data_IF_845840109902
#
_entry.id   IF_845840109902
#
_cell.length_a   1.000
_cell.length_b   1.000
_cell.length_c   1.000
_cell.angle_alpha   90.00
_cell.angle_beta   90.00
_cell.angle_gamma   90.00
#
_symmetry.space_group_name_H-M   'P 1'
#
loop_
_entity.id
_entity.type
_entity.pdbx_description
1 polymer ?
#
# COMPACT_ATOMS: atom_id res chain seq x y z
N UNK A 1 -15.42 -42.72 40.46
CA UNK A 1 -16.16 -41.57 40.13
C UNK A 1 -16.35 -41.11 38.68
N UNK A 2 -17.62 -41.27 37.88
CA UNK A 2 -17.46 -41.40 36.86
C UNK A 2 -16.90 -39.30 36.66
N UNK A 3 -16.21 -39.42 35.43
CA UNK A 3 -16.07 -37.83 35.15
C UNK A 3 -16.67 -38.30 33.17
N UNK A 4 -17.28 -38.31 32.45
CA UNK A 4 -18.31 -38.16 31.40
C UNK A 4 -17.41 -36.49 31.16
N UNK A 5 -16.59 -36.53 30.10
CA UNK A 5 -16.44 -35.44 29.20
C UNK A 5 -16.24 -35.76 28.11
N UNK A 6 -16.81 -36.44 26.84
CA UNK A 6 -16.87 -36.01 25.83
C UNK A 6 -17.51 -35.02 25.25
N UNK A 7 -16.22 -34.36 25.65
CA UNK A 7 -16.36 -32.58 24.94
C UNK A 7 -15.14 -32.09 24.20
N UNK A 8 -15.81 -31.39 23.32
CA UNK A 8 -14.99 -30.73 22.08
C UNK A 8 -13.90 -29.71 22.82
N UNK A 9 -12.19 -30.56 21.96
CA UNK A 9 -11.40 -30.32 22.08
C UNK A 9 -11.12 -28.43 21.56
N UNK A 10 -12.30 -28.23 21.16
CA UNK A 10 -12.46 -26.60 20.70
C UNK A 10 -13.25 -25.59 21.90
N UNK A 11 -12.30 -25.23 22.59
CA UNK A 11 -13.11 -23.94 23.44
C UNK A 11 -13.91 -23.20 22.30
N UNK A 12 -15.47 -23.14 23.15
CA UNK A 12 -16.24 -22.30 22.57
C UNK A 12 -16.38 -20.40 22.83
N UNK A 13 -15.65 -20.41 24.12
CA UNK A 13 -16.27 -19.22 24.49
C UNK A 13 -14.16 -18.96 25.10
N UNK A 14 -13.96 -17.56 25.08
CA UNK A 14 -13.09 -16.75 25.74
C UNK A 14 -12.04 -16.17 24.60
N UNK A 15 -12.15 -14.75 24.73
CA UNK A 15 -11.25 -13.62 24.25
C UNK A 15 -9.98 -14.47 24.05
N UNK A 16 -9.19 -14.46 22.65
CA UNK A 16 -7.59 -14.25 22.39
C UNK A 16 -7.12 -13.49 23.17
N UNK A 17 -6.44 -13.93 24.54
CA UNK A 17 -5.21 -12.84 24.82
C UNK A 17 -3.85 -13.80 24.98
N UNK A 18 -3.70 -14.99 24.08
CA UNK A 18 -2.14 -15.21 23.58
C UNK A 18 -2.53 -16.11 22.41
N UNK A 19 -1.47 -16.81 21.11
CA UNK A 19 -1.55 -16.67 20.07
C UNK A 19 -1.51 -18.11 19.92
N UNK A 20 -1.81 -19.09 21.02
CA UNK A 20 -1.29 -20.25 21.56
C UNK A 20 -2.62 -21.35 21.44
N UNK A 21 -3.35 -20.95 21.87
CA UNK A 21 -4.89 -21.69 22.12
C UNK A 21 -6.07 -21.18 21.05
N UNK A 22 -6.84 -21.80 20.78
CA UNK A 22 -8.04 -21.69 19.90
C UNK A 22 -8.64 -20.56 18.99
N UNK A 23 -7.45 -20.73 18.06
CA UNK A 23 -7.73 -19.79 16.67
C UNK A 23 -7.82 -20.56 15.49
N UNK A 24 -8.79 -20.28 14.68
CA UNK A 24 -9.01 -21.43 13.35
C UNK A 24 -7.67 -21.94 12.66
N UNK A 25 -7.88 -23.38 12.68
CA UNK A 25 -6.75 -23.50 12.65
C UNK A 25 -5.34 -24.74 13.31
N UNK A 26 -5.98 -24.89 14.53
CA UNK A 26 -5.42 -25.31 15.97
C UNK A 26 -5.88 -26.87 15.29
N UNK A 27 -4.70 -27.84 15.22
CA UNK A 27 -4.94 -29.07 15.27
C UNK A 27 -5.78 -29.39 16.54
N UNK A 28 -6.67 -30.58 16.56
CA UNK A 28 -7.54 -30.67 18.12
C UNK A 28 -7.47 -32.66 17.41
N UNK A 29 -7.37 -33.20 16.44
CA UNK A 29 -7.02 -34.44 16.22
C UNK A 29 -6.58 -34.90 14.74
N UNK A 30 -5.54 -35.99 14.40
CA UNK A 30 -4.97 -36.54 13.31
C UNK A 30 -5.69 -36.00 11.99
N UNK A 31 -5.48 -34.85 11.29
CA UNK A 31 -6.39 -34.22 9.72
C UNK A 31 -6.94 -33.67 10.40
N UNK A 32 -7.63 -32.80 11.96
CA UNK A 32 -8.71 -32.24 11.96
C UNK A 32 -8.39 -30.55 12.69
N UNK A 33 -9.07 -29.70 12.77
CA UNK A 33 -8.77 -28.35 12.66
C UNK A 33 -9.78 -27.79 13.67
N UNK A 34 -9.60 -26.88 14.75
CA UNK A 34 -10.46 -25.89 14.82
C UNK A 34 -11.23 -24.83 14.34
N UNK A 35 -12.51 -25.26 13.97
CA UNK A 35 -13.19 -23.99 13.15
C UNK A 35 -14.65 -23.94 13.75
N UNK A 36 -14.60 -22.17 14.22
CA UNK A 36 -16.04 -22.21 14.83
C UNK A 36 -16.21 -22.86 16.24
N UNK A 37 -15.20 -23.19 16.90
CA UNK A 37 -15.63 -23.95 18.06
C UNK A 37 -16.05 -25.51 17.99
N UNK A 38 -15.46 -25.90 16.79
CA UNK A 38 -16.02 -27.25 16.12
C UNK A 38 -14.58 -28.07 15.51
N UNK A 39 -14.06 -29.15 16.18
CA UNK A 39 -13.14 -30.01 15.26
C UNK A 39 -13.65 -30.88 13.86
N UNK A 40 -13.52 -29.72 12.85
CA UNK A 40 -13.30 -29.99 11.54
C UNK A 40 -12.48 -31.25 10.60
N UNK A 41 -12.95 -31.84 10.17
CA UNK A 41 -11.67 -32.29 8.84
C UNK A 41 -10.69 -31.05 8.73
N UNK A 42 -9.92 -30.85 8.33
CA UNK A 42 -8.99 -30.38 7.43
C UNK A 42 -9.53 -30.40 6.13
N UNK A 43 -10.11 -29.19 5.31
CA UNK A 43 -10.70 -29.70 4.12
C UNK A 43 -9.31 -29.51 3.56
N UNK A 44 -9.03 -30.79 2.49
CA UNK A 44 -7.63 -30.76 1.62
C UNK A 44 -7.73 -28.83 0.93
N UNK A 45 -6.50 -28.66 1.34
CA UNK A 45 -6.54 -27.30 0.50
C UNK A 45 -6.96 -27.60 -1.01
N UNK A 46 -7.80 -26.85 -2.02
CA UNK A 46 -7.89 -27.15 -3.14
C UNK A 46 -6.54 -27.24 -3.52
N UNK A 47 -6.32 -28.49 -4.44
CA UNK A 47 -5.14 -28.71 -4.90
C UNK A 47 -4.60 -28.05 -5.69
N UNK A 48 -3.25 -28.01 -6.03
CA UNK A 48 -2.09 -27.27 -6.52
C UNK A 48 -2.97 -26.91 -8.34
N UNK A 49 -3.60 -27.60 -8.46
CA UNK A 49 -4.23 -27.80 -9.26
C UNK A 49 -5.46 -26.57 -10.13
N UNK A 50 -6.10 -26.30 -9.06
CA UNK A 50 -7.05 -25.03 -9.06
C UNK A 50 -6.37 -23.53 -9.03
N UNK A 51 -4.72 -23.26 -8.97
CA UNK A 51 -3.93 -21.76 -9.29
C UNK A 51 -3.76 -21.76 -10.46
N UNK A 52 -4.43 -20.30 -10.57
CA UNK A 52 -4.12 -20.00 -11.47
C UNK A 52 -2.85 -19.40 -12.33
N UNK A 53 -2.70 -19.43 -13.26
CA UNK A 53 -1.12 -19.28 -14.03
C UNK A 53 -0.86 -17.96 -14.50
N UNK A 54 -0.03 -16.85 -14.57
CA UNK A 54 0.42 -15.72 -14.90
C UNK A 54 0.32 -15.90 -16.28
N UNK A 55 -0.08 -15.02 -16.63
CA UNK A 55 -0.02 -14.90 -18.48
C UNK A 55 1.25 -13.98 -18.78
N UNK A 56 1.34 -14.12 -20.08
CA UNK A 56 2.64 -13.13 -20.58
C UNK A 56 2.64 -12.12 -20.00
N UNK A 57 3.85 -11.01 -19.45
CA UNK A 57 4.04 -9.96 -19.21
C UNK A 57 3.79 -9.64 -20.77
N UNK A 58 2.84 -8.14 -20.67
CA UNK A 58 2.72 -7.27 -21.55
C UNK A 58 3.21 -6.00 -21.20
N UNK A 59 3.86 -5.41 -21.87
CA UNK A 59 4.90 -4.08 -21.76
C UNK A 59 4.55 -2.45 -22.48
N UNK A 60 4.33 -1.80 -21.96
CA UNK A 60 3.67 -0.36 -22.13
C UNK A 60 4.80 0.38 -23.00
N UNK A 61 5.11 1.63 -24.08
CA UNK A 61 5.74 2.09 -24.40
C UNK A 61 6.89 3.02 -23.26
N UNK A 62 8.03 3.18 -23.41
CA UNK A 62 8.68 3.64 -22.59
C UNK A 62 8.71 5.22 -22.56
N UNK A 63 8.38 5.74 -21.05
CA UNK A 63 7.91 6.93 -20.74
C UNK A 63 9.08 7.64 -19.45
N UNK A 64 8.85 9.33 -19.73
CA UNK A 64 9.86 9.83 -19.03
C UNK A 64 9.52 10.80 -18.77
N UNK A 65 9.88 11.42 -17.26
CA UNK A 65 9.73 13.11 -17.00
C UNK A 65 11.13 13.89 -17.31
N UNK A 66 11.77 13.54 -18.29
CA UNK A 66 13.02 13.92 -19.01
C UNK A 66 14.07 14.83 -17.71
N UNK A 67 14.13 13.82 -16.57
CA UNK A 67 14.47 14.99 -15.09
C UNK A 67 16.45 14.34 -15.70
N UNK A 68 17.22 15.13 -15.03
CA UNK A 68 18.57 14.94 -14.82
C UNK A 68 19.25 14.05 -13.78
N UNK A 69 20.36 12.65 -14.81
CA UNK A 69 20.65 11.83 -14.04
C UNK A 69 19.54 10.76 -13.98
N UNK A 70 18.07 10.79 -14.70
CA UNK A 70 17.74 9.83 -14.74
C UNK A 70 17.36 9.33 -15.78
N UNK A 71 16.51 7.96 -15.80
CA UNK A 71 15.87 6.83 -16.61
C UNK A 71 14.50 6.98 -17.27
N UNK A 72 13.90 6.43 -18.26
CA UNK A 72 12.71 6.26 -18.35
C UNK A 72 12.13 5.19 -17.64
N UNK A 73 10.96 4.62 -18.00
CA UNK A 73 10.34 3.52 -17.04
C UNK A 73 8.93 3.44 -18.16
N UNK A 74 8.69 2.23 -18.34
CA UNK A 74 7.55 1.37 -18.84
C UNK A 74 7.58 0.26 -17.81
N UNK A 75 5.92 0.39 -17.85
CA UNK A 75 4.98 -0.38 -17.22
C UNK A 75 4.67 -1.75 -17.63
N UNK A 76 4.80 -2.82 -17.20
CA UNK A 76 4.34 -4.31 -17.56
C UNK A 76 3.17 -4.67 -16.52
N UNK A 77 2.50 -5.11 -17.38
CA UNK A 77 1.27 -6.07 -16.77
C UNK A 77 0.92 -7.43 -16.80
N UNK A 78 0.50 -8.10 -16.02
CA UNK A 78 -0.07 -9.72 -16.71
C UNK A 78 -0.90 -10.06 -16.04
N UNK A 79 -1.77 -10.99 -16.37
CA UNK A 79 -3.25 -11.62 -15.91
C UNK A 79 -3.28 -12.88 -15.44
N UNK A 80 -3.69 -13.29 -14.25
CA UNK A 80 -4.08 -14.17 -13.57
C UNK A 80 -5.11 -15.45 -14.18
N UNK A 81 -4.74 -16.29 -15.13
CA UNK A 81 -5.51 -17.06 -15.81
C UNK A 81 -5.24 -18.31 -15.52
N UNK A 82 -6.64 -19.13 -15.89
CA UNK A 82 -6.65 -20.42 -15.87
C UNK A 82 -6.28 -21.04 -17.06
N UNK A 83 -5.93 -22.81 -17.13
CA UNK A 83 -6.04 -23.08 -18.25
C UNK A 83 -6.83 -23.01 -19.08
N UNK A 84 -8.35 -22.71 -19.46
CA UNK A 84 -8.90 -21.97 -20.33
C UNK A 84 -8.69 -20.70 -20.53
N UNK A 85 -7.78 -19.92 -19.77
CA UNK A 85 -8.03 -18.50 -20.38
C UNK A 85 -8.84 -17.54 -19.85
N UNK A 86 -9.23 -18.21 -18.72
CA UNK A 86 -10.48 -17.34 -18.24
C UNK A 86 -9.86 -16.92 -16.96
N UNK A 87 -9.95 -15.65 -15.97
CA UNK A 87 -9.74 -15.07 -14.81
C UNK A 87 -9.90 -16.12 -13.74
N UNK A 88 -8.50 -16.47 -12.84
CA UNK A 88 -8.36 -17.44 -11.81
C UNK A 88 -8.22 -16.18 -11.02
N UNK A 89 -8.71 -16.69 -9.37
CA UNK A 89 -8.82 -15.45 -8.46
C UNK A 89 -7.15 -16.11 -7.52
N UNK A 90 -6.46 -16.88 -7.65
CA UNK A 90 -5.30 -17.39 -7.01
C UNK A 90 -3.72 -17.55 -7.65
N UNK A 91 -3.19 -16.25 -8.37
CA UNK A 91 -1.96 -16.68 -8.32
C UNK A 91 -0.99 -15.45 -7.45
N UNK A 92 0.09 -16.50 -7.21
CA UNK A 92 1.21 -15.35 -6.46
C UNK A 92 2.09 -14.83 -6.93
N UNK A 93 2.06 -13.89 -6.66
CA UNK A 93 3.08 -12.23 -6.79
C UNK A 93 2.22 -11.29 -7.52
N UNK A 94 2.77 -10.45 -8.00
CA UNK A 94 2.06 -8.91 -8.89
C UNK A 94 1.92 -9.33 -10.01
N UNK A 95 0.79 -8.62 -10.16
CA UNK A 95 0.07 -8.27 -11.17
C UNK A 95 0.64 -7.25 -12.44
N UNK A 96 1.66 -5.98 -11.71
CA UNK A 96 2.03 -5.31 -12.28
C UNK A 96 3.61 -5.02 -11.88
N UNK A 97 4.44 -4.43 -12.38
CA UNK A 97 5.64 -3.60 -12.81
C UNK A 97 5.99 -2.96 -13.46
N UNK A 98 7.32 -2.00 -13.08
CA UNK A 98 7.75 -1.34 -13.40
C UNK A 98 9.41 -1.38 -13.67
N UNK A 99 9.74 -1.05 -15.01
CA UNK A 99 11.15 -1.45 -15.89
C UNK A 99 11.53 -0.16 -16.15
N UNK A 100 13.12 0.16 -15.50
CA UNK A 100 13.77 0.65 -16.41
C UNK A 100 14.34 1.13 -18.07
N UNK A 101 14.07 1.60 -18.62
CA UNK A 101 14.59 2.16 -19.91
C UNK A 101 15.15 3.17 -20.20
N UNK A 102 15.78 3.07 -21.18
CA UNK A 102 16.75 4.47 -21.76
C UNK A 102 15.72 5.25 -22.54
N UNK A 103 15.75 6.36 -21.73
CA UNK A 103 14.87 7.48 -22.23
C UNK A 103 15.99 8.46 -23.64
N UNK A 104 17.06 8.59 -23.77
CA UNK A 104 17.86 9.42 -24.77
C UNK A 104 17.24 9.65 -25.56
N UNK A 105 16.72 8.62 -27.03
CA UNK A 105 15.21 9.18 -27.73
C UNK A 105 14.38 9.76 -27.53
N UNK A 106 13.85 10.29 -26.31
CA UNK A 106 12.53 10.41 -25.94
C UNK A 106 12.73 11.64 -25.68
N UNK A 107 14.48 12.08 -25.06
CA UNK A 107 14.67 13.45 -24.02
C UNK A 107 15.76 14.25 -24.87
N UNK A 108 15.14 14.54 -26.27
CA UNK A 108 15.93 15.27 -26.84
C UNK A 108 16.27 16.46 -26.50
N UNK A 109 15.64 17.13 -25.51
CA UNK A 109 16.15 18.74 -25.35
C UNK A 109 16.70 18.62 -23.98
N UNK A 110 17.28 19.64 -23.74
CA UNK A 110 17.81 20.09 -22.26
C UNK A 110 16.82 19.42 -21.21
N UNK A 111 17.47 18.32 -20.39
CA UNK A 111 16.90 17.74 -18.79
C UNK A 111 16.63 19.05 -17.59
N UNK A 112 15.69 18.98 -17.41
CA UNK A 112 14.77 19.46 -16.62
C UNK A 112 15.83 18.97 -15.03
N UNK A 113 16.13 19.82 -14.14
CA UNK A 113 16.33 19.48 -12.38
C UNK A 113 15.42 19.21 -11.69
N UNK A 114 15.64 17.70 -10.54
CA UNK A 114 14.36 17.35 -10.18
C UNK A 114 13.78 18.66 -8.90
N UNK A 115 14.84 19.31 -9.00
CA UNK A 115 13.90 20.71 -7.93
C UNK A 115 13.25 21.67 -8.75
N UNK A 116 13.67 22.01 -9.89
CA UNK A 116 12.41 22.74 -11.22
C UNK A 116 11.50 22.09 -11.26
N UNK A 117 11.09 20.21 -11.28
CA UNK A 117 10.11 19.75 -11.87
C UNK A 117 9.15 19.79 -9.97
N UNK A 118 9.56 19.44 -9.14
CA UNK A 118 9.36 19.32 -7.67
C UNK A 118 8.61 20.80 -7.37
N UNK A 119 9.17 21.58 -7.65
CA UNK A 119 8.42 23.62 -7.89
C UNK A 119 7.13 23.47 -8.68
N UNK A 120 7.58 23.04 -10.15
CA UNK A 120 6.21 22.89 -10.99
C UNK A 120 5.09 22.78 -10.29
N UNK A 121 5.33 21.10 -9.80
CA UNK A 121 4.15 20.09 -9.05
C UNK A 121 3.68 21.42 -7.59
N UNK A 122 4.89 21.41 -6.95
CA UNK A 122 3.91 22.76 -6.44
C UNK A 122 3.42 23.36 -6.36
N UNK A 123 3.31 24.51 -7.42
CA UNK A 123 2.83 25.44 -7.50
C UNK A 123 1.32 24.71 -8.62
N UNK A 124 1.19 24.09 -8.97
CA UNK A 124 0.27 22.94 -9.37
C UNK A 124 -0.49 22.61 -8.08
N UNK A 125 0.04 22.30 -7.51
CA UNK A 125 -0.49 21.45 -5.95
C UNK A 125 -1.49 22.67 -4.98
N UNK A 126 -0.33 23.62 -5.05
CA UNK A 126 -1.14 24.93 -4.07
C UNK A 126 -2.31 25.30 -5.03
N UNK A 127 -3.39 25.47 -5.93
CA UNK A 127 -4.02 25.62 -6.42
C UNK A 127 -5.36 24.70 -5.73
N UNK A 128 -5.10 23.79 -5.17
CA UNK A 128 -5.94 23.08 -4.87
C UNK A 128 -5.41 22.88 -3.22
N UNK A 129 -4.47 22.74 -2.80
CA UNK A 129 -4.12 22.92 -1.30
C UNK A 129 -3.41 24.11 -0.75
N UNK A 130 -4.69 25.18 -0.37
CA UNK A 130 -4.41 26.49 -0.31
C UNK A 130 -2.74 26.69 0.85
N UNK A 131 -3.00 25.83 1.83
CA UNK A 131 -1.73 25.60 2.81
C UNK A 131 -0.43 25.09 2.58
N UNK A 132 -0.42 25.05 0.76
CA UNK A 132 0.96 25.02 0.24
C UNK A 132 1.37 26.05 -0.48
N UNK A 133 2.97 26.63 -0.34
CA UNK A 133 3.51 27.98 -1.02
C UNK A 133 3.82 27.34 -1.94
N UNK A 134 2.94 27.61 -3.07
CA UNK A 134 3.14 27.71 -4.57
C UNK A 134 4.41 28.59 -5.36
N UNK A 135 4.46 29.42 -4.24
CA UNK A 135 5.94 30.34 -4.95
C UNK A 135 7.26 29.48 -4.63
N UNK A 136 7.30 29.12 -3.10
CA UNK A 136 8.57 28.11 -2.79
C UNK A 136 9.22 27.27 -3.76
N UNK A 137 10.35 27.00 -3.71
CA UNK A 137 10.93 25.78 -4.17
C UNK A 137 10.41 24.21 -3.73
N UNK A 138 9.82 23.86 -4.63
CA UNK A 138 9.65 22.13 -4.29
C UNK A 138 11.37 21.50 -3.79
N UNK A 139 10.95 20.05 -3.03
CA UNK A 139 12.53 19.74 -2.33
C UNK A 139 11.93 18.04 -2.94
N UNK A 140 13.27 17.50 -3.27
CA UNK A 140 12.60 16.14 -3.33
C UNK A 140 14.03 15.73 -2.07
N UNK A 141 13.07 14.63 -1.23
CA UNK A 141 14.19 14.19 0.20
C UNK A 141 15.23 13.74 0.09
N UNK A 142 15.76 12.86 0.91
CA UNK A 142 17.08 12.52 0.51
C UNK A 142 16.33 10.78 0.58
N UNK A 143 17.00 9.82 0.37
CA UNK A 143 17.02 8.65 0.63
C UNK A 143 17.06 8.24 2.10
N UNK A 144 16.07 7.19 2.59
CA UNK A 144 15.49 6.74 3.38
C UNK A 144 15.57 5.41 3.84
N UNK A 145 16.54 4.21 4.44
CA UNK A 145 16.15 2.83 3.97
C UNK A 145 15.22 2.49 4.43
N UNK A 146 14.48 2.92 5.39
CA UNK A 146 13.23 2.82 6.69
C UNK A 146 11.81 3.04 5.50
N UNK A 147 12.12 3.56 4.86
CA UNK A 147 11.03 4.69 4.04
C UNK A 147 11.61 5.70 2.46
N UNK A 148 11.41 3.84 1.49
CA UNK A 148 11.79 4.17 0.53
C UNK A 148 11.08 5.29 -0.57
N UNK A 149 10.03 5.50 -0.33
CA UNK A 149 9.11 6.50 -0.98
C UNK A 149 9.61 7.85 -0.93
N UNK A 150 10.65 8.14 0.31
CA UNK A 150 10.98 9.93 0.91
C UNK A 150 11.54 10.45 -0.79
N UNK A 151 12.69 9.84 -0.92
CA UNK A 151 13.35 10.28 -2.32
C UNK A 151 12.51 10.25 -3.53
N UNK A 152 11.49 9.80 -3.66
CA UNK A 152 10.57 9.45 -4.75
C UNK A 152 9.33 10.46 -4.53
N UNK A 153 8.68 10.98 -3.36
CA UNK A 153 7.91 11.81 -3.18
C UNK A 153 8.55 13.29 -3.35
N UNK A 154 7.28 13.72 -3.99
CA UNK A 154 7.24 15.67 -3.90
C UNK A 154 6.90 16.01 -2.90
N UNK A 155 8.09 17.07 -1.94
CA UNK A 155 8.14 17.76 -0.69
C UNK A 155 7.68 19.29 -1.39
N UNK A 156 6.63 19.93 -0.60
CA UNK A 156 6.38 21.33 -0.68
C UNK A 156 6.38 22.20 0.37
N UNK A 157 6.88 23.25 0.26
CA UNK A 157 6.68 24.10 1.67
C UNK A 157 5.42 24.64 1.92
N UNK A 158 5.38 24.73 2.88
CA UNK A 158 3.98 25.10 3.89
C UNK A 158 4.03 26.53 4.15
N UNK A 159 2.80 26.96 4.48
CA UNK A 159 2.87 29.00 4.56
C UNK A 159 2.97 29.08 6.26
N UNK A 160 2.32 28.25 6.81
CA UNK A 160 1.79 28.12 7.68
C UNK A 160 3.05 27.72 8.99
N UNK A 161 3.81 26.66 8.43
CA UNK A 161 5.21 26.48 9.01
C UNK A 161 6.36 26.21 7.67
N UNK A 162 7.36 26.84 8.09
CA UNK A 162 8.20 26.80 7.24
C UNK A 162 9.68 25.82 7.46
N UNK A 163 8.39 24.37 6.84
CA UNK A 163 8.85 23.18 7.06
C UNK A 163 8.32 22.75 5.73
N UNK A 164 9.04 21.51 5.27
CA UNK A 164 8.81 20.71 3.47
C UNK A 164 7.73 19.98 3.71
N UNK A 165 6.26 19.74 3.30
CA UNK A 165 5.10 18.87 3.46
C UNK A 165 5.38 17.80 2.22
N UNK A 166 5.06 16.64 2.49
CA UNK A 166 4.80 15.72 1.30
C UNK A 166 3.04 15.47 0.90
N UNK A 167 2.33 16.33 0.39
CA UNK A 167 0.57 15.91 0.87
C UNK A 167 0.34 15.31 0.10
N UNK A 168 0.74 13.90 0.32
CA UNK A 168 0.15 12.66 -0.09
C UNK A 168 -1.02 12.31 0.00
N UNK A 169 -1.69 12.47 1.31
CA UNK A 169 -3.66 11.78 1.10
C UNK A 169 -4.44 12.79 0.75
N UNK A 170 -3.93 14.35 0.95
CA UNK A 170 -4.56 15.25 0.85
C UNK A 170 -4.95 15.03 -1.37
N UNK A 171 -3.71 15.10 -1.94
CA UNK A 171 -3.60 14.72 -3.18
C UNK A 171 -4.28 13.31 -3.45
N UNK A 172 -3.85 12.38 -2.78
CA UNK A 172 -4.30 10.84 -3.30
C UNK A 172 -6.16 10.93 -3.22
N UNK A 173 -6.65 11.65 -2.23
CA UNK A 173 -8.19 12.12 -2.31
C UNK A 173 -8.48 12.53 -3.30
N UNK A 174 -7.72 14.00 -4.09
CA UNK A 174 -7.80 14.33 -5.24
C UNK A 174 -7.84 13.94 -6.34
N UNK A 175 -7.12 12.61 -6.40
CA UNK A 175 -6.83 11.96 -8.02
C UNK A 175 -5.64 12.71 -8.61
N UNK A 176 -4.50 13.26 -7.69
CA UNK A 176 -3.52 13.86 -8.10
C UNK A 176 -2.49 13.02 -7.31
N UNK A 177 -1.25 12.95 -8.31
CA UNK A 177 0.24 12.12 -7.94
C UNK A 177 0.94 12.85 -7.29
N UNK A 178 1.20 12.48 -6.02
CA UNK A 178 2.14 13.31 -4.91
C UNK A 178 3.71 12.56 -5.40
N UNK A 179 3.93 11.87 -6.28
CA UNK A 179 5.19 11.49 -6.53
C UNK A 179 6.19 12.17 -7.85
N UNK A 180 6.95 11.94 -8.00
CA UNK A 180 8.40 11.95 -9.13
C UNK A 180 7.99 10.93 -9.26
N UNK A 181 8.05 11.27 -11.19
CA UNK A 181 8.13 10.14 -12.03
C UNK A 181 8.97 8.92 -12.25
N UNK A 182 8.35 7.63 -12.09
CA UNK A 182 9.14 6.73 -12.09
C UNK A 182 10.36 6.61 -13.28
N UNK A 183 11.61 6.21 -13.13
CA UNK A 183 12.64 6.24 -13.53
C UNK A 183 13.50 7.48 -13.13
N UNK A 184 13.24 7.97 -12.11
CA UNK A 184 13.53 9.23 -11.56
C UNK A 184 14.49 9.08 -10.68
N UNK A 185 15.98 9.33 -11.04
CA UNK A 185 17.07 9.67 -10.20
C UNK A 185 16.96 9.84 -8.72
N UNK A 186 17.26 9.16 -7.84
CA UNK A 186 16.98 9.00 -6.09
C UNK A 186 18.14 9.35 -5.26
N UNK A 187 19.13 8.49 -5.39
CA UNK A 187 20.30 8.28 -4.80
C UNK A 187 21.28 7.65 -5.47
N UNK A 188 22.33 7.63 -4.70
CA UNK A 188 23.77 6.77 -5.19
C UNK A 188 24.07 5.84 -3.58
N UNK A 189 24.14 4.62 -3.79
CA UNK A 189 25.03 4.21 -2.17
C UNK A 189 26.63 4.24 -2.34
N UNK A 190 27.52 4.05 -1.17
CA UNK A 190 28.68 4.25 -0.95
C UNK A 190 29.52 3.36 -2.10
N UNK A 191 29.10 2.13 -2.63
CA UNK A 191 29.36 1.40 -3.67
C UNK A 191 29.25 2.40 -4.95
N UNK A 192 28.42 3.55 -5.65
CA UNK A 192 28.09 4.07 -6.52
C UNK A 192 26.75 3.53 -7.13
N UNK A 193 26.34 2.50 -6.79
CA UNK A 193 24.95 2.25 -7.66
C UNK A 193 23.62 2.91 -7.64
N UNK A 194 23.42 3.28 -8.66
CA UNK A 194 22.18 4.80 -9.18
C UNK A 194 20.78 3.70 -8.31
N UNK A 195 20.23 4.45 -7.73
CA UNK A 195 18.36 3.99 -7.35
C UNK A 195 17.40 4.99 -8.00
N UNK A 196 16.51 4.23 -8.51
CA UNK A 196 15.56 5.10 -9.43
C UNK A 196 14.10 5.26 -8.52
N UNK A 197 12.96 6.20 -8.86
CA UNK A 197 12.06 5.83 -8.38
C UNK A 197 11.00 4.80 -9.38
N UNK A 198 10.54 3.91 -8.54
CA UNK A 198 9.68 2.79 -9.21
C UNK A 198 8.53 2.34 -8.40
N UNK A 199 7.43 2.58 -8.51
CA UNK A 199 6.14 2.34 -7.96
C UNK A 199 6.00 3.35 -6.59
N UNK A 200 6.95 4.71 -6.67
CA UNK A 200 6.80 5.61 -5.79
C UNK A 200 7.81 5.33 -4.74
N UNK A 201 8.67 4.30 -5.00
CA UNK A 201 10.04 3.90 -3.93
C UNK A 201 11.27 3.89 -4.79
N UNK A 202 12.22 4.33 -3.85
CA UNK A 202 13.69 4.40 -4.64
C UNK A 202 14.48 3.54 -4.23
N UNK A 203 14.20 2.42 -5.50
CA UNK A 203 15.10 1.18 -5.41
C UNK A 203 16.38 1.07 -6.18
N UNK A 204 17.02 0.10 -6.20
CA UNK A 204 18.23 0.02 -6.80
C UNK A 204 17.84 -0.29 -8.55
N UNK A 205 18.75 -0.12 -9.52
CA UNK A 205 18.58 0.12 -10.29
C UNK A 205 17.95 -1.47 -10.82
N UNK A 206 18.56 -2.30 -10.58
CA UNK A 206 18.31 -4.18 -10.75
C UNK A 206 17.51 -5.04 -10.13
N UNK A 207 16.56 -3.89 -8.82
CA UNK A 207 16.15 -4.62 -8.61
C UNK A 207 14.51 -5.09 -9.33
N UNK A 208 14.14 -6.50 -8.55
CA UNK A 208 12.92 -7.27 -9.36
C UNK A 208 12.22 -7.51 -8.42
N UNK A 209 11.00 -7.12 -8.37
CA UNK A 209 9.60 -7.86 -7.52
C UNK A 209 9.53 -8.75 -7.93
N UNK A 210 9.50 -9.33 -6.77
CA UNK A 210 8.93 -11.24 -6.91
C UNK A 210 9.88 -12.62 -7.38
N UNK A 211 11.32 -11.89 -6.87
CA UNK A 211 12.24 -13.44 -6.95
C UNK A 211 12.87 -13.26 -4.99
N UNK A 212 12.24 -14.19 -4.59
CA UNK A 212 13.28 -14.78 -3.39
C UNK A 212 14.36 -14.30 -3.24
N UNK A 213 14.98 -13.29 -2.97
CA UNK A 213 16.09 -12.88 -2.18
C UNK A 213 16.74 -13.64 -1.12
N UNK A 214 17.57 -14.68 -1.28
CA UNK A 214 18.45 -15.31 0.17
C UNK A 214 18.32 -14.32 1.31
N UNK A 215 18.56 -13.02 1.04
CA UNK A 215 18.62 -12.42 2.14
C UNK A 215 17.75 -12.28 3.16
N UNK A 216 17.56 -12.31 4.30
CA UNK A 216 17.19 -12.23 5.46
C UNK A 216 16.40 -10.85 6.14
N UNK A 217 17.25 -9.87 5.24
CA UNK A 217 16.61 -8.67 5.48
C UNK A 217 15.32 -8.22 4.50
N UNK A 218 15.51 -9.02 3.04
CA UNK A 218 14.49 -8.39 2.24
C UNK A 218 12.89 -8.95 2.14
N UNK A 219 12.51 -10.00 3.24
CA UNK A 219 11.34 -10.70 3.60
C UNK A 219 10.21 -9.59 4.54
N UNK A 220 10.81 -8.43 5.20
CA UNK A 220 9.82 -7.25 5.78
C UNK A 220 9.57 -6.62 4.65
N UNK A 221 9.82 -6.25 3.57
CA UNK A 221 9.72 -5.11 2.94
C UNK A 221 8.30 -5.49 1.88
N UNK A 222 8.75 -7.05 1.51
CA UNK A 222 7.14 -7.91 0.55
C UNK A 222 5.71 -7.16 0.90
N UNK A 223 5.95 -7.04 2.39
CA UNK A 223 4.65 -7.79 2.89
C UNK A 223 4.43 -6.50 3.60
N UNK A 224 4.85 -6.13 4.00
CA UNK A 224 4.56 -4.22 4.60
C UNK A 224 4.45 -3.25 3.29
N UNK A 225 4.76 -3.15 2.24
CA UNK A 225 4.40 -2.52 1.16
C UNK A 225 3.00 -2.83 0.55
N UNK A 226 2.01 -2.88 1.44
CA UNK A 226 0.79 -3.11 1.37
C UNK A 226 -0.04 -1.29 0.33
N UNK A 227 -0.63 -1.45 -0.16
CA UNK A 227 -1.31 -0.05 -0.61
C UNK A 227 -1.37 0.78 0.47
N UNK A 228 -0.59 1.50 0.45
CA UNK A 228 -0.46 3.29 1.31
C UNK A 228 -1.49 3.96 1.24
N UNK A 229 -2.69 3.16 0.70
CA UNK A 229 -3.82 4.42 0.47
C UNK A 229 -4.72 4.23 1.19
N UNK A 230 -4.27 4.15 2.64
CA UNK A 230 -5.29 4.01 3.80
C UNK A 230 -6.08 5.13 4.37
N UNK A 231 -7.16 5.25 4.08
CA UNK A 231 -7.71 6.92 4.58
C UNK A 231 -7.39 7.35 6.15
N UNK A 232 -7.29 8.22 6.43
CA UNK A 232 -6.94 9.04 7.63
C UNK A 232 -7.91 8.14 8.61
N UNK A 233 -8.17 7.80 9.68
CA UNK A 233 -8.69 7.02 10.94
C UNK A 233 -7.37 7.64 11.98
N UNK A 234 -6.93 8.68 11.54
CA UNK A 234 -6.12 8.37 12.98
C UNK A 234 -6.16 10.04 14.02
N UNK A 235 -6.20 9.65 14.74
CA UNK A 235 -6.74 10.83 15.72
C UNK A 235 -5.98 11.81 16.10
N UNK A 236 -4.96 11.92 15.53
CA UNK A 236 -3.76 13.28 15.96
C UNK A 236 -3.41 13.39 14.17
N UNK A 237 -3.71 14.17 13.40
CA UNK A 237 -3.64 14.74 12.46
C UNK A 237 -2.46 14.85 12.09
N UNK A 238 -1.63 15.76 13.72
CA UNK A 238 -0.74 16.52 13.65
C UNK A 238 0.55 15.31 13.97
N UNK A 239 0.43 14.20 14.17
CA UNK A 239 1.65 13.15 13.96
C UNK A 239 1.84 12.95 12.84
N UNK A 240 0.68 12.27 12.31
CA UNK A 240 0.73 12.31 10.54
C UNK A 240 1.53 12.96 9.97
N UNK A 241 1.24 14.56 9.82
CA UNK A 241 1.47 15.64 9.53
C UNK A 241 3.21 15.73 9.90
N UNK A 242 3.64 15.07 10.81
CA UNK A 242 4.94 15.55 11.24
C UNK A 242 5.67 13.85 10.35
N UNK A 243 5.02 13.20 10.57
CA UNK A 243 5.65 12.11 9.97
C UNK A 243 5.61 12.70 7.90
N UNK A 244 5.22 12.91 8.12
CA UNK A 244 4.81 13.58 6.22
C UNK A 244 6.07 14.84 6.00
N UNK A 245 6.52 15.46 7.13
CA UNK A 245 7.05 17.00 6.96
C UNK A 245 8.69 16.19 6.97
N UNK A 246 9.01 16.99 6.20
CA UNK A 246 10.88 17.11 6.24
C UNK A 246 11.51 18.71 6.92
N UNK A 247 12.33 18.54 7.97
CA UNK A 247 12.91 20.30 7.74
C UNK A 247 13.34 20.73 6.36
N UNK A 248 13.67 22.53 6.89
CA UNK A 248 14.75 23.25 6.07
C UNK A 248 15.84 22.25 5.32
N UNK A 249 16.46 21.49 5.97
CA UNK A 249 17.47 20.57 5.49
C UNK A 249 17.09 19.05 4.80
N UNK A 250 16.00 18.99 4.69
CA UNK A 250 15.37 17.71 3.70
C UNK A 250 15.31 16.90 4.78
N UNK A 251 15.76 16.55 5.55
CA UNK A 251 15.38 15.70 6.92
C UNK A 251 13.68 15.64 7.21
N UNK A 252 13.40 14.30 7.50
CA UNK A 252 12.14 13.96 8.25
C UNK A 252 12.22 14.84 9.83
N UNK A 253 10.81 15.72 10.04
CA UNK A 253 10.89 15.98 11.44
C UNK A 253 10.49 14.78 12.40
N UNK A 254 9.99 13.49 11.69
CA UNK A 254 9.55 12.33 12.51
C UNK A 254 9.44 10.82 11.46
N UNK A 255 9.99 9.84 12.37
CA UNK A 255 10.84 8.70 11.83
C UNK A 255 9.57 7.60 12.06
N UNK A 256 8.82 7.76 13.05
CA UNK A 256 7.76 6.55 13.40
C UNK A 256 6.83 6.99 13.58
N UNK A 257 5.55 6.57 13.34
CA UNK A 257 4.13 7.07 14.02
C UNK A 257 3.82 5.79 14.84
N UNK A 258 4.06 5.88 16.42
CA UNK A 258 2.89 4.75 16.63
C UNK A 258 1.64 4.66 16.60
N UNK A 259 1.01 3.43 16.49
CA UNK A 259 -0.61 3.29 16.20
C UNK A 259 -0.61 3.90 18.20
N UNK A 260 -1.09 5.15 18.41
CA UNK A 260 -2.06 5.32 19.30
C UNK A 260 -3.69 4.57 19.59
N UNK A 261 -3.74 3.84 20.42
CA UNK A 261 -5.28 3.63 20.63
C UNK A 261 -5.99 4.35 20.72
N UNK A 262 -6.40 4.69 19.13
CA UNK A 262 -7.80 4.63 19.51
C UNK A 262 -8.76 3.93 19.35
N UNK A 263 -9.76 3.89 20.29
CA UNK A 263 -10.50 3.10 20.33
C UNK A 263 -11.28 2.63 19.52
N UNK A 264 -11.11 1.57 18.84
CA UNK A 264 -12.09 1.13 17.95
C UNK A 264 -13.34 2.16 17.53
N UNK A 265 -13.69 2.53 16.43
CA UNK A 265 -14.72 3.41 16.25
C UNK A 265 -15.79 2.26 17.08
N UNK A 266 -17.31 2.74 17.80
CA UNK A 266 -18.44 2.01 18.11
C UNK A 266 -18.69 1.32 16.72
N UNK A 267 -18.93 -0.02 16.96
CA UNK A 267 -19.45 -0.56 16.44
C UNK A 267 -20.94 -0.24 15.21
N UNK A 268 -21.32 1.24 15.92
CA UNK A 268 -22.27 1.78 14.99
C UNK A 268 -21.96 2.92 13.73
N UNK A 269 -20.85 2.76 14.25
CA UNK A 269 -19.83 3.73 13.28
C UNK A 269 -19.21 3.47 11.64
N UNK A 270 -19.93 2.05 11.73
CA UNK A 270 -19.75 1.35 10.49
C UNK A 270 -20.58 0.43 9.11
N UNK A 271 -21.86 1.03 10.94
CA UNK A 271 -23.16 0.86 9.86
C UNK A 271 -23.60 2.19 8.80
N UNK A 272 -23.47 1.84 7.70
CA UNK A 272 -23.60 2.33 6.31
C UNK A 272 -25.46 2.90 6.82
N UNK A 273 -25.85 3.62 7.05
CA UNK A 273 -27.03 4.53 7.06
C UNK A 273 -27.71 4.14 5.67
N UNK A 274 -27.64 3.56 4.60
CA UNK A 274 -28.42 3.43 3.32
C UNK A 274 -29.56 2.63 3.40
N UNK A 275 -30.03 2.16 4.64
CA UNK A 275 -31.51 1.73 4.87
C UNK A 275 -32.68 2.54 4.40
N UNK A 276 -33.33 2.72 3.54
CA UNK A 276 -34.36 3.49 3.53
C UNK A 276 -35.75 2.30 3.69
N UNK A 277 -36.00 2.76 5.42
CA UNK A 277 -37.35 2.13 5.30
C UNK A 277 -38.48 2.36 4.48
N UNK A 278 -38.73 0.86 3.97
CA UNK A 278 -39.78 1.13 3.25
C UNK A 278 -40.92 1.25 4.07
N UNK A 279 -41.76 1.59 3.96
CA UNK A 279 -43.19 1.46 5.20
C UNK A 279 -43.70 0.35 5.09
N UNK A 280 -44.49 -0.01 6.32
CA UNK A 280 -44.53 -1.60 6.43
C UNK A 280 -45.86 -1.80 6.27
N UNK A 281 -45.84 -2.56 4.89
CA UNK A 281 -47.07 -2.98 3.94
C UNK A 281 -48.14 -3.28 4.90
N UNK A 282 -49.52 -2.99 4.79
CA UNK A 282 -50.73 -3.45 5.82
C UNK A 282 -50.75 -4.44 5.81
N UNK A 283 -50.64 -5.05 6.83
CA UNK A 283 -50.94 -6.72 6.89
C UNK A 283 -52.54 -6.74 7.65
N UNK A 284 -53.51 -6.10 7.32
CA UNK A 284 -54.43 -6.45 7.51
C UNK A 284 -55.26 -7.75 6.96
N UNK A 285 -54.63 -8.81 6.94
CA UNK A 285 -55.54 -10.18 6.76
C UNK A 285 -56.48 -10.14 7.72
N UNK A 286 -57.97 -9.90 7.74
CA UNK A 286 -58.98 -9.44 8.01
C UNK A 286 -59.10 -11.49 7.80
N UNK A 287 -59.43 -11.96 9.33
CA UNK A 287 -60.32 -13.25 9.70
C UNK A 287 -61.58 -12.83 9.07
N UNK A 288 -62.34 -13.80 8.61
CA UNK A 288 -63.31 -13.94 9.01
C UNK A 288 -64.05 -15.58 8.35
N UNK A 289 -65.12 -15.69 9.77
CA UNK A 289 -65.73 -17.20 10.14
C UNK A 289 -66.77 -17.44 8.53
#
# INVERSE_FOLDING_TARGET
>A
MHHDSSGNACPKDGYIMSPSRGVRGTHCAPGRECRGGECVPVLEQPSDSERGSWSEWREDSCSSGCLQRSKGARVRRRFCENRDRKTATSCKGSYYDVLLCDDEKLCRKKRRTIVEFATLRCAFFSERLPELDGAAKGLQADHETDRLWMACAIFCRRKDIAAYYAPRVELNDLGLDPYLPDGTWCHADEEGRDYFCRQHHCLPENFLFGKKSRSRMDYRYEEELGPQNAGNRLGSVDRLVKYLTSGPDGLPLLTSVSRGIASPPGEDEWIDKDYIELPASEASSSIAY
#
